data_IF_672608337646
#
_entry.id   IF_672608337646
#
_cell.length_a   1.000
_cell.length_b   1.000
_cell.length_c   1.000
_cell.angle_alpha   90.00
_cell.angle_beta   90.00
_cell.angle_gamma   90.00
#
_symmetry.space_group_name_H-M   'P 1'
#
loop_
_entity.id
_entity.type
_entity.pdbx_description
1 polymer ?
#
# COMPACT_ATOMS: atom_id res chain seq x y z
N UNK A 1 14.02 -12.53 7.74
CA UNK A 1 13.43 -13.74 8.74
C UNK A 1 13.09 -12.31 10.18
N UNK A 2 12.16 -11.98 10.69
CA UNK A 2 11.93 -10.88 11.94
C UNK A 2 12.06 -11.82 12.91
N UNK A 3 13.03 -11.50 13.37
CA UNK A 3 13.99 -12.61 15.00
C UNK A 3 12.26 -12.48 15.80
N UNK A 4 12.25 -13.37 16.75
CA UNK A 4 11.51 -13.45 17.86
C UNK A 4 12.02 -12.61 19.20
N UNK A 5 11.31 -11.69 19.67
CA UNK A 5 12.08 -10.93 21.14
C UNK A 5 11.14 -11.63 22.21
N UNK A 6 11.80 -12.09 22.69
CA UNK A 6 11.91 -12.76 24.34
C UNK A 6 12.13 -11.87 25.60
N UNK A 7 11.60 -11.32 26.19
CA UNK A 7 11.17 -10.03 27.16
C UNK A 7 11.26 -10.81 28.58
N UNK A 8 12.08 -10.81 29.36
CA UNK A 8 12.23 -11.64 30.72
C UNK A 8 11.47 -10.18 31.99
N UNK A 9 10.68 -10.79 32.16
CA UNK A 9 10.41 -9.37 33.61
C UNK A 9 10.35 -9.97 35.02
N UNK A 10 10.93 -9.99 35.79
CA UNK A 10 11.00 -10.16 36.90
C UNK A 10 10.43 -9.26 38.08
N UNK A 11 9.02 -10.18 38.54
CA UNK A 11 8.41 -9.88 39.63
C UNK A 11 9.00 -9.83 41.25
N UNK A 12 9.37 -8.91 42.00
CA UNK A 12 9.36 -8.64 43.35
C UNK A 12 8.25 -9.04 44.11
N UNK A 13 8.35 -9.99 45.18
CA UNK A 13 7.20 -9.53 46.24
C UNK A 13 8.14 -9.36 47.57
N UNK A 14 7.75 -8.12 47.89
CA UNK A 14 8.47 -7.99 49.63
C UNK A 14 7.13 -7.65 50.43
N UNK A 15 7.79 -7.94 51.69
CA UNK A 15 6.95 -7.58 53.50
C UNK A 15 7.66 -6.41 54.16
N UNK A 16 8.72 -5.80 53.24
CA UNK A 16 9.24 -5.19 53.78
C UNK A 16 10.82 -5.70 54.93
N UNK A 17 9.95 -7.21 55.22
CA UNK A 17 11.26 -7.75 55.80
C UNK A 17 12.19 -8.61 55.02
N UNK A 18 11.33 -9.43 54.31
CA UNK A 18 11.73 -10.60 53.48
C UNK A 18 11.09 -10.37 51.93
N UNK A 19 12.33 -10.89 50.79
CA UNK A 19 11.47 -10.81 49.76
C UNK A 19 11.62 -12.19 48.66
N UNK A 20 10.75 -12.11 47.50
CA UNK A 20 10.72 -13.32 46.91
C UNK A 20 10.43 -13.15 45.79
N UNK A 21 11.47 -13.15 44.58
CA UNK A 21 11.06 -12.92 43.16
C UNK A 21 10.60 -14.52 41.78
N UNK A 22 9.71 -13.65 41.01
CA UNK A 22 9.62 -14.78 40.11
C UNK A 22 10.00 -14.30 38.12
N UNK A 23 10.33 -14.93 37.75
CA UNK A 23 10.73 -14.56 36.45
C UNK A 23 9.67 -14.91 35.43
N UNK A 24 8.94 -14.12 34.76
CA UNK A 24 8.22 -14.71 33.48
C UNK A 24 8.87 -13.76 31.94
N UNK A 25 8.87 -15.23 31.44
CA UNK A 25 9.10 -14.94 29.96
C UNK A 25 7.84 -14.52 28.95
N UNK A 26 7.95 -13.51 28.52
CA UNK A 26 6.92 -12.81 27.38
C UNK A 26 7.44 -13.50 25.69
N UNK A 27 7.23 -14.55 24.86
CA UNK A 27 7.46 -14.52 23.49
C UNK A 27 6.85 -13.46 23.09
N UNK A 28 7.45 -12.52 22.13
CA UNK A 28 6.73 -11.44 21.16
C UNK A 28 7.09 -11.98 19.77
N UNK A 29 6.30 -12.58 19.08
CA UNK A 29 6.59 -13.09 17.47
C UNK A 29 5.85 -12.00 16.63
N UNK A 30 6.76 -11.38 15.96
CA UNK A 30 6.68 -10.76 14.98
C UNK A 30 6.04 -10.78 13.88
N UNK A 31 4.68 -10.38 13.38
CA UNK A 31 3.80 -10.85 12.45
C UNK A 31 4.47 -10.39 11.25
N UNK A 32 4.32 -11.46 10.01
CA UNK A 32 4.99 -10.71 8.44
C UNK A 32 3.97 -9.82 8.13
N UNK A 33 4.62 -8.82 7.17
CA UNK A 33 4.10 -8.04 5.94
C UNK A 33 3.53 -8.48 5.44
N UNK A 34 1.98 -7.78 5.13
CA UNK A 34 1.29 -8.40 4.14
C UNK A 34 1.02 -7.20 3.42
N UNK A 35 1.50 -7.14 1.47
CA UNK A 35 1.65 -5.71 1.12
C UNK A 35 0.33 -5.34 0.57
N UNK A 36 0.32 -4.09 0.21
CA UNK A 36 -1.21 -3.35 -0.38
C UNK A 36 -1.73 -3.91 -1.93
N UNK A 37 -2.62 -3.75 -1.39
CA UNK A 37 -3.90 -4.31 -2.73
C UNK A 37 -4.60 -3.33 -3.57
N UNK A 38 -4.43 -3.33 -4.77
CA UNK A 38 -5.10 -2.12 -5.74
C UNK A 38 -5.90 -2.92 -6.11
N UNK A 39 -7.28 -2.17 -6.18
CA UNK A 39 -8.90 -1.85 -5.94
C UNK A 39 -8.48 -2.63 -7.73
N UNK A 40 -10.16 -2.80 -8.31
CA UNK A 40 -10.00 -3.08 -9.79
C UNK A 40 -10.02 -2.08 -10.65
N UNK A 41 -9.59 -1.79 -11.11
CA UNK A 41 -9.65 -0.20 -12.12
C UNK A 41 -10.32 -0.25 -13.14
N UNK A 42 -9.78 -1.38 -13.62
CA UNK A 42 -10.44 -2.25 -15.23
C UNK A 42 -10.32 -0.96 -16.22
N UNK A 43 -10.98 -1.36 -17.67
CA UNK A 43 -10.53 -0.44 -18.52
C UNK A 43 -11.28 0.87 -18.87
N UNK A 44 -10.98 1.82 -19.38
CA UNK A 44 -11.59 2.71 -19.50
C UNK A 44 -12.06 3.45 -21.33
N UNK A 45 -13.02 3.92 -21.36
CA UNK A 45 -13.10 4.51 -22.91
C UNK A 45 -13.80 5.83 -22.60
N UNK A 46 -12.96 6.72 -23.24
CA UNK A 46 -13.26 8.13 -23.43
C UNK A 46 -12.81 8.77 -24.87
N UNK A 47 -14.01 9.85 -25.31
CA UNK A 47 -13.70 10.06 -26.71
C UNK A 47 -12.73 11.14 -26.28
N UNK A 48 -11.86 11.73 -27.74
CA UNK A 48 -11.10 12.35 -28.05
C UNK A 48 -11.88 14.27 -27.28
N UNK A 49 -10.97 15.04 -26.73
CA UNK A 49 -11.35 16.03 -26.29
C UNK A 49 -12.14 16.22 -25.01
N UNK A 50 -12.67 14.87 -24.66
CA UNK A 50 -13.14 14.59 -22.98
C UNK A 50 -12.22 14.19 -22.06
N UNK A 51 -12.33 14.83 -20.65
CA UNK A 51 -11.73 14.48 -19.37
C UNK A 51 -12.22 13.68 -19.07
N UNK A 52 -11.51 12.10 -18.67
CA UNK A 52 -11.44 10.66 -17.76
C UNK A 52 -10.72 11.40 -16.97
N UNK A 53 -11.63 10.78 -15.39
CA UNK A 53 -11.04 10.96 -14.36
C UNK A 53 -11.76 9.97 -13.22
N UNK A 54 -10.93 9.94 -12.41
CA UNK A 54 -11.03 8.46 -11.55
C UNK A 54 -10.08 8.57 -10.53
N UNK A 55 -10.24 8.07 -9.25
CA UNK A 55 -9.55 8.10 -7.80
C UNK A 55 -8.79 6.54 -8.13
N UNK A 56 -7.61 6.73 -7.57
CA UNK A 56 -7.24 5.11 -7.24
C UNK A 56 -7.38 4.63 -5.85
N UNK A 57 -7.44 3.15 -5.74
CA UNK A 57 -7.97 2.93 -4.17
C UNK A 57 -7.19 1.50 -3.80
N UNK A 58 -6.62 1.65 -2.86
CA UNK A 58 -5.93 0.16 -2.21
C UNK A 58 -6.45 -0.11 -0.58
N UNK A 59 -6.54 -1.44 -0.40
CA UNK A 59 -6.33 -1.94 0.87
C UNK A 59 -5.24 -2.43 0.98
N UNK A 60 -5.00 -2.60 2.65
CA UNK A 60 -3.81 -2.84 2.82
C UNK A 60 -4.29 -3.73 4.21
N UNK A 61 -3.76 -4.85 4.21
CA UNK A 61 -4.64 -5.85 5.46
C UNK A 61 -3.92 -5.89 6.69
N UNK A 62 -2.65 -4.88 7.35
CA UNK A 62 -2.32 -4.71 7.78
C UNK A 62 -2.35 -3.19 8.63
N UNK A 63 -3.54 -2.82 8.03
CA UNK A 63 -3.55 -1.23 8.12
C UNK A 63 -2.85 -0.30 7.91
N UNK A 64 -1.58 -0.30 7.18
CA UNK A 64 -0.49 0.10 6.77
C UNK A 64 -0.77 1.76 5.49
N UNK A 65 -0.61 2.26 5.59
CA UNK A 65 -0.83 3.45 4.70
C UNK A 65 -0.22 3.62 3.23
N UNK A 66 -0.78 2.85 2.28
CA UNK A 66 -0.25 2.94 0.59
C UNK A 66 0.11 3.98 0.35
N UNK A 67 1.67 3.87 0.19
CA UNK A 67 2.02 5.09 -0.82
C UNK A 67 1.37 4.79 -2.60
N UNK A 68 1.08 5.16 -3.01
CA UNK A 68 0.35 5.70 -4.38
C UNK A 68 1.93 6.17 -6.03
N UNK A 69 1.88 5.59 -6.96
CA UNK A 69 2.24 6.38 -7.88
C UNK A 69 1.75 5.38 -9.43
N UNK A 70 1.95 5.98 -10.11
CA UNK A 70 1.87 5.95 -11.30
C UNK A 70 2.91 6.09 -12.55
N UNK A 71 2.85 5.23 -13.68
CA UNK A 71 3.92 5.01 -14.90
C UNK A 71 3.36 5.10 -16.15
N UNK A 72 3.52 5.42 -17.23
CA UNK A 72 3.04 5.55 -18.62
C UNK A 72 2.09 6.07 -18.96
N UNK A 73 2.24 7.34 -18.28
CA UNK A 73 1.02 8.26 -18.26
C UNK A 73 1.45 8.84 -19.90
N UNK A 74 0.30 8.84 -20.66
CA UNK A 74 0.06 9.65 -22.01
C UNK A 74 0.51 10.81 -21.57
N UNK A 75 1.05 11.92 -23.15
CA UNK A 75 0.64 13.76 -22.90
C UNK A 75 -0.39 14.31 -22.66
N UNK A 76 -0.47 14.73 -21.71
CA UNK A 76 -1.86 15.46 -21.26
C UNK A 76 -2.50 14.67 -19.83
N UNK A 77 -1.71 13.74 -20.19
CA UNK A 77 -2.19 12.45 -18.22
C UNK A 77 -1.84 13.31 -17.01
N UNK A 78 -2.50 12.80 -15.92
CA UNK A 78 -1.67 13.67 -15.01
C UNK A 78 -2.05 11.94 -13.91
N UNK A 79 -1.48 12.36 -12.74
CA UNK A 79 -1.41 11.43 -11.51
C UNK A 79 -1.13 11.84 -10.62
N UNK A 80 -2.31 12.61 -9.12
CA UNK A 80 -1.20 12.88 -8.05
C UNK A 80 -1.41 11.88 -7.57
N UNK A 81 -0.72 11.45 -6.26
CA UNK A 81 -0.43 10.76 -5.60
C UNK A 81 -0.91 11.14 -4.30
N UNK A 82 -1.23 12.16 -3.90
CA UNK A 82 -1.69 12.50 -2.60
C UNK A 82 -3.18 12.21 -2.73
N UNK A 83 -4.06 12.77 -3.81
CA UNK A 83 -5.20 12.73 -4.04
C UNK A 83 -5.63 11.39 -4.57
N UNK A 84 -4.91 10.68 -4.98
CA UNK A 84 -5.05 9.47 -6.01
C UNK A 84 -6.12 9.58 -6.89
N UNK A 85 -5.57 10.96 -7.71
CA UNK A 85 -6.77 11.24 -8.87
C UNK A 85 -6.26 11.28 -9.63
N UNK A 86 -6.40 10.31 -10.89
CA UNK A 86 -6.37 10.23 -12.07
C UNK A 86 -6.92 11.23 -13.27
N UNK A 87 -6.68 11.88 -14.57
CA UNK A 87 -6.68 12.81 -15.41
C UNK A 87 -6.19 12.84 -16.34
N UNK A 88 -7.00 12.28 -17.67
CA UNK A 88 -6.51 12.45 -19.13
C UNK A 88 -7.49 12.93 -20.09
N UNK A 89 -7.25 13.77 -20.61
CA UNK A 89 -7.75 14.95 -22.15
C UNK A 89 -6.92 13.97 -22.94
N UNK A 90 -7.28 13.18 -24.05
CA UNK A 90 -6.38 12.78 -25.08
C UNK A 90 -6.99 13.72 -26.17
N UNK A 91 -6.25 14.22 -27.15
CA UNK A 91 -5.85 14.94 -28.38
C UNK A 91 -6.44 14.04 -29.28
N UNK A 92 -6.69 14.74 -30.53
CA UNK A 92 -6.97 13.55 -31.35
C UNK A 92 -6.13 13.27 -31.96
N UNK A 93 -4.81 13.53 -32.34
CA UNK A 93 -3.76 12.45 -32.42
C UNK A 93 -2.99 11.42 -30.70
N UNK A 94 -3.90 11.32 -30.27
CA UNK A 94 -3.98 10.14 -28.98
C UNK A 94 -4.85 9.14 -29.15
N UNK A 95 -5.86 9.02 -30.19
CA UNK A 95 -6.66 8.30 -30.49
C UNK A 95 -6.07 6.71 -30.66
N UNK A 96 -6.53 5.46 -30.08
CA UNK A 96 -5.96 4.42 -29.57
C UNK A 96 -6.34 3.92 -28.25
N UNK A 97 -5.35 2.78 -28.06
CA UNK A 97 -4.96 2.28 -26.39
C UNK A 97 -3.68 3.10 -25.98
N UNK A 98 -4.00 2.93 -24.88
CA UNK A 98 -3.10 3.66 -23.65
C UNK A 98 -3.00 2.54 -22.75
N UNK A 99 -1.49 2.14 -22.53
CA UNK A 99 -1.20 1.84 -21.18
C UNK A 99 -0.92 2.33 -19.68
N UNK A 100 -1.61 2.51 -19.08
CA UNK A 100 -1.29 3.39 -17.69
C UNK A 100 -1.35 1.96 -16.61
N UNK A 101 -0.13 1.97 -15.93
CA UNK A 101 0.50 1.30 -14.46
C UNK A 101 0.14 2.13 -13.50
N UNK A 102 -0.34 1.82 -12.84
CA UNK A 102 -0.66 2.24 -11.15
C UNK A 102 0.25 1.32 -10.19
N UNK A 103 0.80 1.48 -9.35
CA UNK A 103 1.52 0.29 -8.24
C UNK A 103 0.98 1.56 -6.80
N UNK A 104 0.90 0.66 -6.08
CA UNK A 104 0.58 0.79 -4.26
C UNK A 104 1.84 0.09 -3.35
N UNK A 105 2.99 1.04 -2.57
CA UNK A 105 3.33 0.21 -1.67
C UNK A 105 3.36 0.68 -0.39
N UNK A 106 3.84 -0.30 0.59
CA UNK A 106 3.81 0.35 1.98
C UNK A 106 4.70 0.90 3.07
N UNK A 107 6.12 0.56 2.31
CA UNK A 107 7.45 0.76 3.01
C UNK A 107 7.80 -0.56 3.53
N UNK A 108 7.21 -1.53 3.74
CA UNK A 108 7.48 -2.60 4.59
C UNK A 108 7.53 -3.93 3.50
N UNK A 109 7.76 -3.52 2.02
CA UNK A 109 8.57 -4.49 1.46
C UNK A 109 7.56 -5.42 0.38
N UNK A 110 6.58 -5.06 -0.02
CA UNK A 110 5.97 -5.86 -1.26
C UNK A 110 5.53 -4.68 -2.29
N UNK A 111 6.11 -4.82 -3.85
CA UNK A 111 6.16 -3.97 -4.74
C UNK A 111 4.91 -4.90 -5.28
N UNK A 112 2.92 -4.62 -5.61
CA UNK A 112 2.56 -5.61 -6.86
C UNK A 112 2.39 -4.66 -7.72
N UNK A 113 2.79 -4.60 -8.81
CA UNK A 113 1.99 -3.91 -10.16
C UNK A 113 0.88 -4.35 -10.61
N UNK A 114 -0.35 -3.72 -10.86
CA UNK A 114 -1.61 -3.86 -11.47
C UNK A 114 -1.60 -3.13 -12.85
N UNK A 115 -1.35 -3.95 -14.21
CA UNK A 115 -1.63 -3.31 -15.76
C UNK A 115 -3.06 -3.60 -16.01
N UNK A 116 -3.46 -2.61 -16.18
CA UNK A 116 -4.91 -2.65 -16.55
C UNK A 116 -4.67 -2.48 -18.43
N UNK A 117 -5.31 -4.14 -18.77
CA UNK A 117 -5.19 -4.42 -19.71
C UNK A 117 -5.91 -4.05 -20.60
N UNK A 118 -5.13 -4.35 -22.27
CA UNK A 118 -5.06 -3.82 -23.33
C UNK A 118 -6.55 -4.68 -23.94
N UNK A 119 -7.49 -4.33 -24.32
CA UNK A 119 -8.26 -5.20 -25.56
C UNK A 119 -8.50 -4.22 -26.60
#
# INVERSE_FOLDING_TARGET
MTAETVLTFQLQVTDGRASSTASVAVTITPRANQPPVLDPIGDKIVSVGQTLGFTVTASDPDEDPPTYSASGLPANASFDAQTRAFAFTPAADQAGAHAVTFMVADGFGGKRPKRSPSR
#
